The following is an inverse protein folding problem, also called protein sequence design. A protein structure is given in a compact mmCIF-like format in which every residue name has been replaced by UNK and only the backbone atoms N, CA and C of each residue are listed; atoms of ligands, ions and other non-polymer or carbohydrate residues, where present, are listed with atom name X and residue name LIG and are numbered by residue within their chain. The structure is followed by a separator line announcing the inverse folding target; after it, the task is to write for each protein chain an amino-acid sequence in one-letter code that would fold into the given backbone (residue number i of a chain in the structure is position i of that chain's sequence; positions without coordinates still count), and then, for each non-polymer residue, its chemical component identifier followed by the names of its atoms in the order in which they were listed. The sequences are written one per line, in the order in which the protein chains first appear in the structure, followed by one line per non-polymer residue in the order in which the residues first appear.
data_IF_576760104154
#
_entry.id   IF_576760104154
#
_cell.length_a   1.000
_cell.length_b   1.000
_cell.length_c   1.000
_cell.angle_alpha   90.00
_cell.angle_beta   90.00
_cell.angle_gamma   90.00
#
_symmetry.space_group_name_H-M   'P 1'
#
loop_
_entity.id
_entity.type
_entity.pdbx_description
1 polymer ?
#
# COMPACT_ATOMS: atom_id res chain seq x y z
N UNK A 1 49.53 6.73 -40.39
CA UNK A 1 49.65 8.02 -38.97
C UNK A 1 48.33 7.46 -38.41
N UNK A 2 48.34 7.41 -37.10
CA UNK A 2 47.35 7.03 -35.81
C UNK A 2 45.75 7.56 -36.52
N UNK A 3 44.38 7.33 -36.70
CA UNK A 3 43.75 7.25 -35.27
C UNK A 3 42.91 6.62 -35.09
N UNK A 4 43.58 5.79 -33.77
CA UNK A 4 43.00 4.61 -32.74
C UNK A 4 41.49 5.82 -32.53
N UNK A 5 40.63 6.12 -32.96
CA UNK A 5 39.37 6.99 -32.25
C UNK A 5 38.93 6.40 -31.17
N UNK A 6 39.56 6.11 -30.00
CA UNK A 6 39.37 5.50 -28.89
C UNK A 6 37.66 6.29 -28.94
N UNK A 7 36.54 5.64 -29.12
CA UNK A 7 34.81 5.39 -28.95
C UNK A 7 35.08 6.28 -27.18
N UNK A 8 34.75 7.36 -26.90
CA UNK A 8 34.48 7.76 -25.61
C UNK A 8 33.15 7.46 -25.37
N UNK A 9 33.26 6.75 -24.34
CA UNK A 9 32.26 6.26 -23.04
C UNK A 9 30.78 6.57 -23.36
N UNK A 10 30.42 4.90 -24.46
CA UNK A 10 28.97 4.68 -24.46
C UNK A 10 28.54 3.83 -23.39
N UNK A 11 28.44 4.44 -22.40
CA UNK A 11 27.22 4.16 -21.30
C UNK A 11 26.06 4.50 -21.73
N UNK A 12 25.49 3.71 -22.65
CA UNK A 12 24.21 3.30 -23.41
C UNK A 12 22.91 3.61 -22.13
N UNK A 13 22.93 4.90 -22.01
CA UNK A 13 21.70 5.43 -20.91
C UNK A 13 20.81 4.13 -20.85
N UNK A 14 20.71 3.36 -20.05
CA UNK A 14 19.79 2.40 -19.72
C UNK A 14 18.13 2.91 -20.04
N UNK A 15 17.62 2.60 -21.34
CA UNK A 15 16.71 3.04 -21.79
C UNK A 15 15.54 3.60 -20.42
N UNK A 16 14.68 4.26 -19.87
CA UNK A 16 14.06 4.36 -18.38
C UNK A 16 12.98 3.25 -18.46
N UNK A 17 12.72 2.58 -17.12
CA UNK A 17 11.90 1.13 -17.71
C UNK A 17 10.81 1.65 -16.00
N UNK A 18 10.00 2.37 -15.96
CA UNK A 18 9.77 2.73 -14.80
C UNK A 18 8.64 1.72 -14.60
N UNK A 19 8.72 1.36 -12.75
CA UNK A 19 7.68 0.73 -12.37
C UNK A 19 6.83 1.68 -11.45
N UNK A 20 4.72 1.07 -11.69
CA UNK A 20 4.35 1.50 -9.85
C UNK A 20 4.05 -0.06 -9.41
N UNK A 21 3.97 0.48 -8.03
CA UNK A 21 3.54 -0.41 -7.48
C UNK A 21 2.80 -0.20 -6.25
N UNK A 22 1.55 -0.46 -6.26
CA UNK A 22 0.24 -0.01 -5.44
C UNK A 22 0.15 -0.84 -4.05
N UNK A 23 0.49 -0.62 -2.98
CA UNK A 23 0.63 -0.97 -1.98
C UNK A 23 -0.58 -1.08 -0.89
N UNK A 24 -1.55 -1.89 -0.46
CA UNK A 24 -2.21 -2.33 0.82
C UNK A 24 -3.12 -1.30 0.30
N UNK A 25 -3.81 -1.00 -1.13
CA UNK A 25 -5.37 0.34 -1.41
C UNK A 25 -6.09 -1.55 -1.21
N UNK A 26 -7.07 -1.06 0.01
CA UNK A 26 -8.01 -1.93 0.31
C UNK A 26 -9.28 -1.28 0.81
N UNK A 27 -10.40 -1.75 0.74
CA UNK A 27 -11.83 -1.38 1.37
C UNK A 27 -11.62 -1.03 2.68
N UNK A 28 -10.83 -1.50 3.48
CA UNK A 28 -10.68 -1.22 4.90
C UNK A 28 -10.15 -0.44 5.54
N UNK A 29 -9.62 0.52 4.63
CA UNK A 29 -8.91 2.02 4.70
C UNK A 29 -10.18 2.86 4.05
N UNK A 30 -11.29 2.69 3.51
CA UNK A 30 -12.07 3.53 2.94
C UNK A 30 -13.61 3.73 3.09
N UNK A 31 -13.82 4.95 3.96
CA UNK A 31 -15.03 5.18 4.76
C UNK A 31 -16.37 5.27 3.47
N UNK A 32 -17.16 5.07 3.87
CA UNK A 32 -17.79 4.76 5.46
C UNK A 32 -17.45 3.37 5.86
N UNK A 33 -17.80 2.42 5.39
CA UNK A 33 -17.44 0.80 5.59
C UNK A 33 -16.16 0.49 5.76
N UNK A 34 -15.06 0.91 5.73
CA UNK A 34 -14.00 0.18 5.65
C UNK A 34 -13.19 0.36 7.62
N UNK A 35 -13.22 -0.93 8.07
CA UNK A 35 -12.08 -1.35 9.19
C UNK A 35 -11.68 -0.39 9.98
N UNK A 36 -10.56 0.16 9.36
CA UNK A 36 -9.22 1.11 9.84
C UNK A 36 -9.45 2.61 8.44
N UNK A 37 -10.50 2.85 8.29
CA UNK A 37 -11.18 3.79 7.31
C UNK A 37 -10.45 5.38 7.59
N UNK A 38 -9.60 5.63 6.64
CA UNK A 38 -9.04 7.01 6.70
C UNK A 38 -9.70 8.09 6.13
N UNK A 39 -9.70 9.12 6.26
CA UNK A 39 -10.25 10.27 5.83
C UNK A 39 -9.76 10.42 4.15
N UNK A 40 -10.66 10.47 2.69
CA UNK A 40 -10.20 10.40 1.54
C UNK A 40 -9.52 9.18 1.24
N UNK A 41 -9.27 8.02 1.88
CA UNK A 41 -8.14 7.00 1.08
C UNK A 41 -9.50 6.82 0.08
N UNK A 42 -10.50 6.25 -0.53
CA UNK A 42 -11.59 6.03 -1.31
C UNK A 42 -10.97 6.82 -2.44
N UNK A 43 -10.65 8.22 -2.52
CA UNK A 43 -10.37 9.25 -3.45
C UNK A 43 -8.98 8.78 -4.14
N UNK A 44 -8.02 7.77 -3.54
CA UNK A 44 -6.93 7.25 -3.96
C UNK A 44 -7.21 6.16 -5.42
N UNK A 45 -8.20 5.33 -5.24
CA UNK A 45 -8.43 4.65 -6.18
C UNK A 45 -8.78 5.21 -7.39
N UNK A 46 -9.32 6.53 -7.74
CA UNK A 46 -9.11 6.69 -9.29
C UNK A 46 -7.90 7.31 -9.83
N UNK A 47 -7.43 7.97 -9.17
CA UNK A 47 -6.03 8.36 -8.76
C UNK A 47 -5.19 7.37 -9.44
N UNK A 48 -5.29 6.34 -8.83
CA UNK A 48 -4.57 4.86 -8.91
C UNK A 48 -4.67 4.32 -10.37
N UNK A 49 -6.19 4.29 -10.32
CA UNK A 49 -6.61 3.81 -11.89
C UNK A 49 -6.06 4.76 -13.07
N UNK A 50 -5.45 6.05 -12.72
CA UNK A 50 -4.87 7.00 -13.63
C UNK A 50 -3.51 6.66 -13.74
N UNK A 51 -3.36 6.41 -12.98
CA UNK A 51 -1.39 6.30 -13.11
C UNK A 51 -1.41 4.56 -13.52
N UNK A 52 -2.33 3.55 -13.37
CA UNK A 52 -2.45 2.43 -13.65
C UNK A 52 -2.47 2.44 -15.62
N UNK A 53 -3.29 3.54 -16.22
CA UNK A 53 -3.98 3.81 -17.41
C UNK A 53 -2.24 4.32 -18.36
N UNK A 54 -1.55 4.80 -16.63
CA UNK A 54 -0.53 5.54 -18.26
C UNK A 54 0.46 4.22 -18.89
N UNK A 55 1.18 4.31 -19.93
CA UNK A 55 1.21 3.76 -20.83
C UNK A 55 2.85 3.57 -20.43
N UNK A 56 3.76 4.85 -19.77
CA UNK A 56 4.85 4.68 -19.48
C UNK A 56 5.72 3.61 -18.75
N UNK A 57 4.64 2.79 -17.84
CA UNK A 57 5.05 1.85 -16.76
C UNK A 57 5.09 0.96 -17.21
N UNK A 58 6.55 0.19 -17.31
CA UNK A 58 6.79 -1.34 -18.02
C UNK A 58 6.24 -2.13 -16.86
N UNK A 59 5.77 -2.18 -15.93
CA UNK A 59 5.12 -3.06 -14.84
C UNK A 59 4.49 -2.52 -13.91
N UNK A 60 3.87 -3.01 -13.62
CA UNK A 60 2.67 -2.90 -12.76
C UNK A 60 2.32 -3.60 -11.83
N UNK A 61 2.79 -3.34 -10.10
CA UNK A 61 2.21 -4.24 -8.77
C UNK A 61 1.33 -3.93 -8.37
N UNK A 62 0.28 -4.75 -7.76
CA UNK A 62 -0.07 -4.44 -6.67
C UNK A 62 -0.23 -5.53 -5.36
N UNK A 63 -0.59 -4.83 -4.20
CA UNK A 63 0.03 -5.96 -3.12
C UNK A 63 -1.08 -5.41 -1.96
N UNK A 64 -1.70 -6.91 -1.57
CA UNK A 64 -2.61 -6.45 0.05
C UNK A 64 -2.42 -7.47 1.06
N UNK A 65 -2.42 -6.47 1.83
CA UNK A 65 -1.87 -7.17 3.22
C UNK A 65 -2.82 -8.23 3.54
N UNK A 66 -3.00 -9.12 3.99
CA UNK A 66 -3.85 -10.24 4.34
C UNK A 66 -3.11 -10.47 5.87
N UNK A 67 -4.02 -10.06 6.95
CA UNK A 67 -4.64 -10.50 8.05
C UNK A 67 -5.22 -11.65 8.33
N UNK A 68 -4.33 -12.28 9.20
CA UNK A 68 -5.43 -13.70 10.09
C UNK A 68 -6.77 -12.57 10.70
N UNK A 69 -7.96 -13.14 10.66
CA UNK A 69 -8.95 -12.66 11.27
C UNK A 69 -8.45 -12.37 13.48
N UNK A 70 -7.42 -12.97 13.61
CA UNK A 70 -6.86 -13.21 15.11
C UNK A 70 -5.34 -12.63 14.53
N UNK A 71 -5.40 -11.28 14.62
CA UNK A 71 -3.66 -10.82 14.33
C UNK A 71 -3.52 -10.33 16.07
N UNK A 72 -2.87 -11.35 16.49
CA UNK A 72 -2.30 -10.66 18.02
C UNK A 72 -1.45 -9.18 17.93
N UNK A 73 -1.43 -8.75 16.92
CA UNK A 73 -1.02 -7.43 16.81
C UNK A 73 -1.95 -6.05 17.00
N UNK A 74 -3.08 -6.35 16.76
CA UNK A 74 -4.76 -5.63 16.93
C UNK A 74 -5.27 -5.79 18.19
N UNK A 75 -5.13 -6.88 19.22
CA UNK A 75 -5.63 -7.37 20.63
C UNK A 75 -4.89 -6.18 20.98
N UNK A 76 -5.82 -4.76 20.99
CA UNK A 76 -5.45 -3.94 22.56
C UNK A 76 -5.63 -4.71 23.89
N UNK A 77 -4.37 -4.41 24.08
CA UNK A 77 -3.68 -5.47 25.42
C UNK A 77 -4.84 -5.10 26.05
N UNK A 78 -5.47 -6.12 26.97
CA UNK A 78 -6.05 -6.04 28.29
C UNK A 78 -5.65 -5.48 29.04
N UNK A 79 -5.78 -4.39 29.77
CA UNK A 79 -5.03 -3.71 31.05
C UNK A 79 -4.68 -4.74 31.92
N UNK A 80 -3.70 -5.43 32.31
CA UNK A 80 -3.13 -5.39 33.50
C UNK A 80 -3.19 -4.37 33.96
N UNK A 81 -3.45 -3.98 35.67
CA UNK A 81 -3.89 -2.87 36.32
C UNK A 81 -2.64 -1.77 36.37
N UNK A 82 -1.46 -2.10 35.49
CA UNK A 82 0.00 -1.73 35.82
C UNK A 82 0.39 -0.65 34.49
N UNK A 83 -0.35 -0.70 33.44
CA UNK A 83 0.47 0.12 32.65
C UNK A 83 0.03 1.18 31.80
N UNK A 84 0.00 2.31 32.60
CA UNK A 84 -0.35 3.36 31.62
C UNK A 84 0.61 4.23 31.16
N UNK A 85 0.83 4.56 30.33
CA UNK A 85 1.02 6.31 30.49
C UNK A 85 -0.05 7.40 29.33
N UNK A 86 -0.64 6.34 28.52
CA UNK A 86 -1.31 6.98 27.12
C UNK A 86 -2.39 6.14 26.82
N UNK A 87 -3.83 6.44 27.27
CA UNK A 87 -5.19 5.64 26.68
C UNK A 87 -5.43 6.08 25.10
N UNK A 88 -5.45 4.68 24.33
CA UNK A 88 -5.69 4.75 22.89
C UNK A 88 -7.12 4.93 22.83
N UNK A 89 -7.85 5.81 22.84
CA UNK A 89 -9.69 5.81 23.32
C UNK A 89 -10.16 4.87 22.24
N UNK A 90 -10.05 4.19 20.96
CA UNK A 90 -10.95 3.66 20.38
C UNK A 90 -10.00 2.58 19.60
N UNK A 91 -10.44 1.42 20.39
CA UNK A 91 -10.03 -0.23 20.48
C UNK A 91 -11.76 -0.43 19.70
N UNK A 92 -12.52 -0.13 18.38
CA UNK A 92 -13.56 -1.07 17.84
C UNK A 92 -13.15 -2.13 17.05
N UNK A 93 -13.26 -3.26 17.58
CA UNK A 93 -13.94 -4.59 17.03
C UNK A 93 -14.32 -4.38 15.72
N UNK A 94 -14.07 -5.03 14.62
CA UNK A 94 -14.97 -5.04 13.44
C UNK A 94 -16.31 -6.33 13.53
N UNK A 95 -17.12 -6.04 13.37
CA UNK A 95 -18.45 -6.98 13.05
C UNK A 95 -18.08 -7.68 11.62
N UNK A 96 -18.14 -9.14 12.00
CA UNK A 96 -17.95 -10.16 10.92
C UNK A 96 -19.06 -10.11 9.81
N UNK A 97 -17.67 -10.27 8.53
CA UNK A 97 -19.22 -10.48 7.06
C UNK A 97 -19.89 -11.49 7.31
N UNK A 98 -21.05 -11.47 7.03
CA UNK A 98 -22.15 -12.55 6.69
C UNK A 98 -21.79 -13.15 5.64
N UNK A 99 -21.73 -13.79 5.14
CA UNK A 99 -21.62 -14.79 3.51
C UNK A 99 -23.09 -15.40 3.93
N UNK A 100 -23.84 -14.87 2.87
CA UNK A 100 -25.07 -15.44 2.41
C UNK A 100 -24.82 -16.14 1.37
N UNK A 101 -25.07 -17.79 1.46
CA UNK A 101 -25.15 -18.59 0.12
C UNK A 101 -26.78 -18.73 0.32
#
# INVERSE_FOLDING_TARGET
MSSNDITPGEATATSFRPALIVVDMQEDFCPPNGSLAIQGARALAPIINSLLSLPGFVLKISTQDFHPTKSYLLRCQSPSPQQRPFPIHHCRSQPRPTHHH
#
